data_IF_808738430148
#
_entry.id   IF_808738430148
#
_cell.length_a   1.000
_cell.length_b   1.000
_cell.length_c   1.000
_cell.angle_alpha   90.00
_cell.angle_beta   90.00
_cell.angle_gamma   90.00
#
_symmetry.space_group_name_H-M   'P 1'
#
loop_
_entity.id
_entity.type
_entity.pdbx_description
1 polymer ?
#
# COMPACT_ATOMS: atom_id res chain seq x y z
N UNK A 1 26.50 31.59 -40.10
CA UNK A 1 25.05 32.34 -40.36
C UNK A 1 25.10 32.10 -39.16
N UNK A 2 24.95 32.83 -38.01
CA UNK A 2 24.38 33.04 -36.60
C UNK A 2 23.11 34.09 -36.90
N UNK A 3 22.41 32.39 -36.04
CA UNK A 3 20.94 33.54 -35.68
C UNK A 3 20.72 32.85 -34.26
N UNK A 4 20.90 34.48 -33.41
CA UNK A 4 20.22 34.26 -32.21
C UNK A 4 18.64 34.24 -32.33
N UNK A 5 18.62 33.21 -31.05
CA UNK A 5 17.16 32.90 -30.72
C UNK A 5 16.81 33.79 -29.37
N UNK A 6 16.19 34.97 -29.12
CA UNK A 6 15.77 35.65 -27.93
C UNK A 6 14.77 34.61 -27.30
N UNK A 7 14.74 34.55 -25.83
CA UNK A 7 14.00 33.88 -25.03
C UNK A 7 12.46 35.01 -24.64
N UNK A 8 11.43 34.76 -24.49
CA UNK A 8 10.28 35.93 -24.29
C UNK A 8 10.35 35.95 -22.95
N UNK A 9 9.98 37.24 -22.45
CA UNK A 9 10.04 37.66 -20.76
C UNK A 9 8.63 37.84 -19.96
N UNK A 10 8.90 37.44 -18.99
CA UNK A 10 7.34 37.10 -17.73
C UNK A 10 7.02 38.61 -17.10
N UNK A 11 5.50 39.04 -17.81
CA UNK A 11 5.24 39.91 -16.93
C UNK A 11 4.88 39.57 -15.78
N UNK A 12 4.49 39.59 -14.57
CA UNK A 12 4.17 39.87 -13.37
C UNK A 12 4.58 39.51 -11.86
N UNK A 13 5.31 40.71 -11.50
CA UNK A 13 5.97 40.92 -10.31
C UNK A 13 5.62 42.33 -9.81
N UNK A 14 4.59 42.62 -9.64
CA UNK A 14 4.21 43.87 -8.57
C UNK A 14 4.47 44.36 -7.54
N UNK A 15 5.30 45.02 -7.52
CA UNK A 15 5.74 45.53 -5.01
C UNK A 15 4.75 46.06 -4.94
N UNK A 16 4.49 45.54 -3.51
CA UNK A 16 3.73 46.35 -2.71
C UNK A 16 4.44 46.19 -1.31
N UNK A 17 5.38 47.22 -0.76
CA UNK A 17 5.81 47.73 0.48
C UNK A 17 4.92 48.80 0.71
N UNK A 18 4.44 48.49 2.09
CA UNK A 18 3.52 49.39 2.91
C UNK A 18 4.13 49.30 3.97
N UNK A 19 5.41 50.41 4.83
CA UNK A 19 5.21 50.44 6.25
C UNK A 19 3.77 50.90 6.73
N UNK A 20 4.01 50.21 7.57
CA UNK A 20 2.66 50.62 9.09
C UNK A 20 3.24 50.42 9.94
N UNK A 21 3.48 51.64 10.87
CA UNK A 21 4.16 51.18 12.41
C UNK A 21 2.82 51.27 13.12
N UNK A 22 2.50 50.47 14.06
CA UNK A 22 1.45 50.35 14.87
C UNK A 22 1.94 50.28 16.94
N UNK A 23 1.38 51.28 17.81
CA UNK A 23 1.82 51.68 18.61
C UNK A 23 1.79 50.77 19.45
N UNK A 24 2.80 50.84 20.54
CA UNK A 24 2.87 49.84 21.51
C UNK A 24 1.62 50.49 22.73
N UNK A 25 1.43 49.06 23.25
CA UNK A 25 0.26 49.59 24.39
C UNK A 25 0.66 49.66 26.15
N UNK A 26 0.38 50.04 27.37
CA UNK A 26 1.41 50.44 27.97
C UNK A 26 1.75 49.31 29.21
N UNK A 27 3.04 50.01 29.85
CA UNK A 27 3.22 49.55 30.97
C UNK A 27 2.58 49.28 32.12
N UNK A 28 1.83 48.16 32.75
CA UNK A 28 1.71 48.40 34.43
C UNK A 28 2.43 47.28 35.08
N UNK A 29 2.66 47.48 36.60
CA UNK A 29 4.01 47.50 36.99
C UNK A 29 3.29 46.17 37.48
N UNK A 30 4.93 45.73 38.15
CA UNK A 30 4.76 44.56 39.04
C UNK A 30 3.91 44.88 40.26
N UNK A 31 3.92 42.95 40.95
CA UNK A 31 4.92 43.12 42.40
C UNK A 31 5.80 41.68 41.89
N UNK A 32 6.68 41.76 42.83
CA UNK A 32 7.73 40.57 42.90
C UNK A 32 7.17 39.31 43.81
N UNK A 33 7.21 38.10 42.70
CA UNK A 33 7.60 37.25 43.91
C UNK A 33 9.26 36.21 43.61
N UNK A 34 10.00 35.97 44.51
CA UNK A 34 11.17 35.48 44.33
C UNK A 34 10.93 33.72 43.71
N UNK A 35 12.81 33.36 43.45
CA UNK A 35 12.38 31.82 43.83
C UNK A 35 12.83 31.30 42.38
N UNK A 36 14.02 30.93 42.15
CA UNK A 36 14.39 29.38 41.15
C UNK A 36 15.26 30.05 40.38
N UNK A 37 16.85 29.83 40.41
CA UNK A 37 17.94 30.04 39.63
C UNK A 37 17.92 28.31 39.06
N UNK A 38 17.42 28.30 37.57
CA UNK A 38 18.11 26.87 36.79
C UNK A 38 18.30 27.52 35.57
N UNK A 39 19.43 27.54 35.18
CA UNK A 39 20.53 27.28 33.92
C UNK A 39 19.96 26.56 33.16
N UNK A 40 19.20 26.16 32.08
CA UNK A 40 19.17 25.52 31.07
C UNK A 40 20.70 25.64 29.98
N UNK A 41 21.24 24.52 30.10
CA UNK A 41 22.17 24.10 29.37
C UNK A 41 21.83 23.70 27.65
N UNK A 42 22.34 24.17 27.09
CA UNK A 42 22.40 23.88 25.21
C UNK A 42 23.54 22.68 25.37
N UNK A 43 23.01 21.45 24.73
CA UNK A 43 24.17 20.96 23.79
C UNK A 43 23.46 20.51 22.35
N UNK A 44 24.63 21.17 21.21
CA UNK A 44 25.40 20.97 20.52
C UNK A 44 25.11 19.93 19.84
N UNK A 45 24.96 20.11 18.53
CA UNK A 45 25.31 19.10 17.25
C UNK A 45 25.70 17.90 17.71
N UNK A 46 25.04 16.51 16.91
CA UNK A 46 26.80 15.45 16.65
C UNK A 46 26.40 15.39 15.44
N UNK A 47 27.89 15.23 14.70
CA UNK A 47 28.04 14.95 13.54
C UNK A 47 28.94 13.41 13.33
N UNK A 48 28.29 12.84 12.77
CA UNK A 48 29.54 11.41 11.66
C UNK A 48 29.99 10.31 13.14
N UNK A 49 29.68 9.31 12.59
CA UNK A 49 30.93 8.08 12.07
C UNK A 49 31.74 7.41 13.17
N UNK A 50 31.04 6.18 13.75
CA UNK A 50 32.07 4.74 13.64
C UNK A 50 31.28 3.88 13.00
N UNK A 51 30.98 2.81 11.88
CA UNK A 51 31.99 1.75 11.39
C UNK A 51 32.85 0.31 12.46
N UNK A 52 32.65 -0.31 12.72
CA UNK A 52 33.43 -1.27 13.03
C UNK A 52 33.43 -2.40 12.69
N UNK A 53 33.98 -3.01 11.58
CA UNK A 53 34.18 -4.25 11.14
C UNK A 53 34.92 -5.15 12.27
N UNK A 54 34.41 -6.42 12.15
CA UNK A 54 35.44 -7.58 11.98
C UNK A 54 33.86 -8.97 11.77
N UNK A 55 34.68 -9.89 11.13
CA UNK A 55 35.95 -10.35 10.24
C UNK A 55 35.78 -11.54 11.59
N UNK A 56 36.08 -13.29 11.66
CA UNK A 56 36.08 -13.85 10.36
C UNK A 56 35.61 -15.36 10.93
N UNK A 57 35.44 -16.25 9.73
CA UNK A 57 36.55 -17.68 9.49
C UNK A 57 35.54 -18.64 8.81
N UNK A 58 35.80 -18.81 7.95
CA UNK A 58 36.47 -20.22 7.27
C UNK A 58 35.93 -21.11 7.91
N UNK A 59 36.13 -22.26 7.28
CA UNK A 59 36.30 -23.00 5.93
C UNK A 59 35.17 -24.49 6.03
N UNK A 60 35.42 -24.82 4.64
CA UNK A 60 35.29 -25.95 4.08
C UNK A 60 35.05 -26.14 2.37
N UNK A 61 36.11 -26.83 1.96
CA UNK A 61 36.29 -27.23 0.18
C UNK A 61 36.24 -29.20 0.10
N UNK A 62 36.08 -29.16 -0.95
CA UNK A 62 36.07 -30.80 -1.57
C UNK A 62 35.31 -31.44 -1.78
N UNK A 63 34.92 -32.53 -2.82
CA UNK A 63 35.10 -32.46 -4.04
C UNK A 63 34.36 -32.74 -4.95
N UNK A 64 34.57 -33.37 -6.57
CA UNK A 64 34.49 -34.42 -7.14
C UNK A 64 32.81 -34.94 -7.52
N UNK A 65 32.36 -35.24 -8.80
CA UNK A 65 32.31 -35.45 -9.87
C UNK A 65 31.46 -35.89 -11.24
N UNK A 66 32.22 -35.58 -12.61
CA UNK A 66 31.67 -35.68 -13.44
C UNK A 66 30.41 -36.55 -13.93
N UNK A 67 29.55 -36.18 -15.44
CA UNK A 67 28.47 -37.33 -15.81
C UNK A 67 27.99 -36.24 -16.89
N UNK A 68 28.43 -36.74 -17.82
CA UNK A 68 28.03 -36.92 -19.89
C UNK A 68 27.57 -36.10 -20.55
N UNK A 69 27.97 -35.52 -21.33
CA UNK A 69 27.73 -35.24 -22.86
C UNK A 69 26.07 -35.41 -23.88
N UNK A 70 25.27 -34.54 -24.14
CA UNK A 70 24.52 -34.52 -24.98
C UNK A 70 24.35 -33.42 -25.85
N UNK A 71 23.98 -33.45 -27.01
CA UNK A 71 23.78 -32.21 -27.88
C UNK A 71 22.40 -31.29 -28.45
N UNK A 72 22.33 -30.12 -28.52
CA UNK A 72 21.22 -29.38 -28.46
C UNK A 72 20.07 -29.75 -29.63
N UNK A 73 18.53 -29.99 -29.15
CA UNK A 73 17.37 -30.29 -30.03
C UNK A 73 17.26 -28.85 -30.64
N UNK A 74 17.01 -29.10 -31.83
CA UNK A 74 16.48 -28.08 -32.89
C UNK A 74 15.44 -27.28 -32.79
N UNK A 75 15.58 -25.82 -32.73
CA UNK A 75 14.22 -25.17 -32.91
C UNK A 75 13.97 -24.93 -34.25
N UNK A 76 12.43 -25.25 -34.43
CA UNK A 76 12.11 -25.01 -35.61
C UNK A 76 11.51 -23.51 -35.53
N UNK A 77 11.57 -22.59 -36.90
CA UNK A 77 11.40 -21.62 -37.30
C UNK A 77 9.63 -21.57 -37.46
N UNK A 78 9.51 -20.30 -37.67
CA UNK A 78 8.17 -19.64 -38.26
C UNK A 78 6.71 -19.96 -37.29
N UNK A 79 6.29 -19.35 -36.81
CA UNK A 79 4.76 -18.78 -37.23
C UNK A 79 4.56 -16.98 -36.82
N UNK A 80 5.00 -16.38 -37.81
CA UNK A 80 4.08 -14.87 -37.95
C UNK A 80 2.62 -15.06 -38.55
N UNK A 81 1.42 -15.40 -37.40
CA UNK A 81 -0.11 -15.55 -37.90
C UNK A 81 -0.56 -15.56 -37.12
N UNK A 82 -0.79 -14.50 -35.44
CA UNK A 82 -1.83 -14.86 -34.64
C UNK A 82 -2.92 -13.68 -34.18
N UNK A 83 -2.85 -12.91 -35.49
CA UNK A 83 -4.05 -11.30 -35.50
C UNK A 83 -4.84 -11.93 -36.46
N UNK A 84 -5.99 -12.26 -36.33
CA UNK A 84 -7.42 -12.51 -37.07
C UNK A 84 -7.98 -14.03 -37.09
N UNK A 85 -9.07 -13.65 -35.86
CA UNK A 85 -10.13 -14.45 -35.78
C UNK A 85 -10.04 -14.85 -34.31
N UNK A 86 -10.79 -13.91 -33.36
CA UNK A 86 -11.62 -13.98 -32.23
C UNK A 86 -12.52 -13.30 -32.15
N UNK A 87 -13.64 -14.01 -33.10
CA UNK A 87 -15.05 -13.84 -33.08
C UNK A 87 -15.36 -14.10 -30.79
N UNK A 88 -15.43 -13.57 -30.04
CA UNK A 88 -15.62 -14.21 -28.63
C UNK A 88 -16.80 -13.86 -28.43
N UNK A 89 -17.74 -14.61 -28.38
CA UNK A 89 -19.52 -14.32 -27.85
C UNK A 89 -18.95 -14.32 -26.21
N UNK A 90 -19.88 -13.12 -25.88
CA UNK A 90 -20.06 -13.46 -24.23
C UNK A 90 -20.39 -14.11 -23.91
N UNK A 91 -19.78 -15.50 -23.27
CA UNK A 91 -19.99 -16.11 -21.95
C UNK A 91 -19.41 -15.72 -20.93
N UNK A 92 -20.57 -15.41 -20.11
CA UNK A 92 -20.46 -15.65 -18.46
C UNK A 92 -20.32 -16.68 -18.32
N UNK A 93 -19.54 -17.44 -16.78
CA UNK A 93 -19.67 -18.11 -16.11
C UNK A 93 -20.54 -17.63 -14.91
N UNK A 94 -21.53 -18.15 -14.42
CA UNK A 94 -22.11 -18.08 -13.68
C UNK A 94 -21.50 -18.75 -12.15
N UNK A 95 -21.06 -17.97 -11.42
CA UNK A 95 -19.94 -18.57 -9.99
C UNK A 95 -21.10 -18.45 -9.23
N UNK A 96 -22.03 -19.96 -8.77
CA UNK A 96 -22.70 -20.44 -7.77
C UNK A 96 -21.86 -20.20 -6.17
N UNK A 97 -21.94 -18.75 -5.43
CA UNK A 97 -21.11 -19.67 -4.23
C UNK A 97 -22.64 -20.37 -3.19
N UNK A 98 -22.06 -21.68 -2.67
CA UNK A 98 -22.76 -22.32 -1.87
C UNK A 98 -22.32 -21.42 -0.28
N UNK A 99 -23.49 -20.94 0.14
CA UNK A 99 -23.64 -20.18 1.23
C UNK A 99 -24.00 -21.41 2.56
N UNK A 100 -22.89 -22.21 3.14
CA UNK A 100 -23.41 -22.66 4.22
C UNK A 100 -22.01 -22.11 5.53
N UNK A 101 -22.32 -21.41 6.39
CA UNK A 101 -21.48 -21.88 7.14
C UNK A 101 -21.69 -20.42 8.36
N UNK A 102 -22.69 -21.13 9.25
CA UNK A 102 -22.97 -19.81 10.30
C UNK A 102 -22.28 -20.31 11.47
N UNK A 103 -21.11 -19.68 11.91
CA UNK A 103 -20.80 -19.36 13.16
C UNK A 103 -21.79 -18.92 14.40
N UNK A 104 -21.54 -20.23 15.10
CA UNK A 104 -22.04 -19.45 16.79
C UNK A 104 -21.02 -19.07 17.25
N UNK A 105 -20.71 -17.91 17.98
CA UNK A 105 -19.84 -17.50 18.90
C UNK A 105 -20.31 -18.28 20.05
N UNK A 106 -20.22 -19.08 20.63
CA UNK A 106 -19.62 -19.51 21.91
C UNK A 106 -18.93 -18.81 22.82
N UNK A 107 -19.21 -18.24 23.69
CA UNK A 107 -18.43 -17.37 24.85
C UNK A 107 -18.39 -18.65 25.81
N UNK A 108 -16.84 -19.09 25.82
CA UNK A 108 -16.38 -19.68 26.97
C UNK A 108 -15.20 -18.83 27.66
N UNK A 109 -16.33 -18.55 29.17
CA UNK A 109 -15.88 -18.62 29.77
C UNK A 109 -14.42 -19.15 30.94
N UNK A 110 -13.40 -18.69 30.50
CA UNK A 110 -12.19 -19.58 30.94
C UNK A 110 -11.84 -20.12 32.78
N UNK A 111 -12.31 -20.69 33.68
CA UNK A 111 -12.35 -20.82 34.80
C UNK A 111 -10.66 -21.67 34.94
N UNK A 112 -9.83 -21.32 35.95
CA UNK A 112 -8.77 -21.80 36.13
C UNK A 112 -8.75 -22.73 36.91
N UNK A 113 -8.64 -24.35 36.66
CA UNK A 113 -8.13 -24.54 37.78
C UNK A 113 -7.31 -26.46 37.52
N UNK A 114 -6.25 -26.54 37.75
CA UNK A 114 -5.23 -27.74 38.98
C UNK A 114 -5.66 -29.24 38.26
N UNK A 115 -4.72 -29.57 37.60
CA UNK A 115 -3.77 -30.81 38.25
C UNK A 115 -4.17 -31.91 37.60
N UNK A 116 -2.91 -32.85 37.33
CA UNK A 116 -2.52 -33.93 37.08
C UNK A 116 -2.89 -35.18 36.49
N UNK A 117 -2.02 -36.24 36.06
CA UNK A 117 -1.99 -37.36 35.94
C UNK A 117 -2.70 -38.64 35.20
N UNK A 118 -1.61 -39.41 34.20
CA UNK A 118 -1.65 -40.70 33.63
C UNK A 118 -3.08 -41.60 33.56
N UNK A 119 -2.92 -42.28 32.21
CA UNK A 119 -3.97 -42.78 31.99
C UNK A 119 -4.23 -43.39 30.49
N UNK A 120 -3.46 -44.11 29.63
CA UNK A 120 -4.59 -44.79 28.47
C UNK A 120 -4.77 -46.28 29.10
N UNK A 121 -5.46 -47.46 28.11
CA UNK A 121 -6.35 -46.90 27.26
C UNK A 121 -7.83 -47.66 27.27
N UNK A 122 -7.96 -47.88 25.37
CA UNK A 122 -9.36 -48.81 24.31
C UNK A 122 -9.99 -48.63 24.96
N UNK A 123 -10.87 -48.42 23.63
CA UNK A 123 -12.03 -48.83 22.84
C UNK A 123 -12.99 -49.85 23.32
N UNK A 124 -14.37 -50.21 23.42
CA UNK A 124 -14.81 -50.55 22.36
C UNK A 124 -16.24 -50.06 21.63
N UNK A 125 -16.11 -50.37 20.10
CA UNK A 125 -17.42 -50.33 19.52
C UNK A 125 -18.88 -49.35 20.19
N UNK A 126 -19.79 -49.10 19.45
CA UNK A 126 -20.99 -48.76 19.50
C UNK A 126 -21.69 -49.40 18.10
N UNK A 127 -23.05 -49.46 18.45
CA UNK A 127 -23.58 -49.96 17.19
C UNK A 127 -24.63 -48.69 16.19
N UNK A 128 -25.00 -49.12 15.31
CA UNK A 128 -26.05 -48.60 14.47
C UNK A 128 -27.19 -48.31 15.34
N UNK A 129 -27.77 -46.86 15.14
CA UNK A 129 -28.68 -46.25 15.52
C UNK A 129 -29.87 -45.67 14.17
N UNK A 130 -30.95 -46.58 14.03
CA UNK A 130 -32.01 -46.58 12.64
C UNK A 130 -32.45 -44.81 12.30
N UNK A 131 -32.42 -44.51 11.29
CA UNK A 131 -32.92 -43.44 11.04
C UNK A 131 -34.61 -43.76 10.80
N UNK A 132 -35.29 -42.05 11.49
CA UNK A 132 -36.51 -42.60 11.37
C UNK A 132 -36.84 -41.14 10.25
N UNK A 133 -37.62 -41.15 9.16
CA UNK A 133 -38.02 -40.16 8.39
C UNK A 133 -38.45 -38.71 9.22
N UNK A 134 -37.86 -37.72 9.52
CA UNK A 134 -38.70 -36.49 9.77
C UNK A 134 -39.11 -35.47 8.74
N UNK A 135 -40.80 -36.05 9.03
CA UNK A 135 -41.88 -35.05 8.02
C UNK A 135 -41.44 -33.71 8.17
N UNK A 136 -40.52 -33.01 7.72
CA UNK A 136 -40.92 -31.63 7.46
C UNK A 136 -42.83 -30.97 6.85
N UNK A 137 -43.15 -30.73 8.09
CA UNK A 137 -44.06 -30.04 7.73
C UNK A 137 -43.59 -28.32 6.87
N UNK A 138 -44.02 -28.33 5.63
CA UNK A 138 -44.14 -27.19 4.94
C UNK A 138 -45.04 -25.98 5.27
N UNK A 139 -44.86 -25.80 6.31
CA UNK A 139 -45.67 -24.34 6.75
C UNK A 139 -45.37 -23.26 5.91
N UNK A 140 -46.15 -23.21 4.77
CA UNK A 140 -45.97 -21.65 3.82
C UNK A 140 -46.58 -20.24 4.65
N UNK A 141 -45.37 -19.81 4.99
CA UNK A 141 -45.73 -18.53 5.74
C UNK A 141 -45.34 -17.54 4.80
N UNK A 142 -46.60 -17.24 3.83
CA UNK A 142 -46.58 -16.22 2.77
C UNK A 142 -46.60 -15.08 3.43
N UNK A 143 -45.04 -14.86 4.15
CA UNK A 143 -44.49 -13.38 5.04
C UNK A 143 -44.87 -11.93 3.62
N UNK A 144 -46.21 -11.60 4.25
CA UNK A 144 -46.34 -10.36 3.46
C UNK A 144 -45.17 -8.93 3.84
N UNK A 145 -44.20 -9.26 2.99
CA UNK A 145 -43.63 -8.32 2.96
C UNK A 145 -44.06 -6.43 2.89
N UNK A 146 -44.34 -5.69 3.75
CA UNK A 146 -45.31 -4.90 3.48
C UNK A 146 -44.14 -3.69 3.04
N UNK A 147 -44.77 -2.71 2.30
CA UNK A 147 -43.96 -1.83 1.37
C UNK A 147 -43.07 -0.65 2.21
N UNK A 148 -43.79 -0.68 3.18
CA UNK A 148 -42.85 0.47 4.30
C UNK A 148 -41.56 0.68 4.52
N UNK A 149 -41.22 -0.98 4.56
CA UNK A 149 -39.52 -1.48 4.79
C UNK A 149 -38.43 -0.53 3.50
N UNK A 150 -39.11 -0.46 2.88
CA UNK A 150 -38.06 0.06 1.69
C UNK A 150 -37.17 1.45 1.54
N UNK A 151 -37.88 2.43 2.27
CA UNK A 151 -37.79 3.87 2.75
C UNK A 151 -36.57 3.69 3.25
N UNK A 152 -36.79 3.26 4.18
CA UNK A 152 -35.96 3.56 5.73
C UNK A 152 -34.39 2.24 5.37
N UNK A 153 -34.37 1.49 4.98
CA UNK A 153 -33.29 0.45 4.47
C UNK A 153 -32.58 1.56 3.77
N UNK A 154 -33.06 2.13 2.91
CA UNK A 154 -32.34 3.13 1.68
C UNK A 154 -31.50 4.66 1.98
N UNK A 155 -32.43 4.66 3.18
CA UNK A 155 -32.25 5.97 4.08
C UNK A 155 -30.76 5.35 4.85
N UNK A 156 -30.65 4.33 5.67
CA UNK A 156 -29.83 3.88 6.15
C UNK A 156 -28.81 3.61 5.50
N UNK A 157 -28.69 2.95 4.51
CA UNK A 157 -27.63 2.61 3.14
C UNK A 157 -26.84 4.17 2.82
N UNK A 158 -27.55 5.09 2.72
CA UNK A 158 -27.48 6.33 2.37
C UNK A 158 -26.74 6.99 3.51
N UNK A 159 -26.90 6.85 4.41
CA UNK A 159 -25.92 7.26 5.46
C UNK A 159 -24.53 6.66 6.00
N UNK A 160 -24.71 5.18 5.51
CA UNK A 160 -23.30 4.39 5.87
C UNK A 160 -22.23 4.71 4.29
N UNK A 161 -23.02 5.73 3.41
CA UNK A 161 -21.93 5.99 2.05
C UNK A 161 -21.48 7.07 2.04
N UNK A 162 -21.91 8.18 3.02
CA UNK A 162 -21.75 9.63 2.86
C UNK A 162 -21.14 9.57 4.35
N UNK A 163 -20.17 10.59 4.57
CA UNK A 163 -19.83 11.37 5.85
C UNK A 163 -20.82 12.78 6.59
N UNK A 164 -21.61 12.08 7.54
CA UNK A 164 -22.09 13.44 8.08
C UNK A 164 -21.11 14.14 9.02
N UNK A 165 -20.22 13.91 9.15
CA UNK A 165 -18.55 14.59 9.63
C UNK A 165 -17.78 14.11 8.62
N UNK A 166 -17.12 15.60 7.78
CA UNK A 166 -15.92 15.61 6.92
C UNK A 166 -14.78 15.73 7.84
N UNK A 167 -14.65 15.49 8.58
CA UNK A 167 -13.36 15.49 9.75
C UNK A 167 -12.84 13.67 9.78
N UNK A 168 -14.21 13.16 9.79
CA UNK A 168 -13.53 11.68 9.97
C UNK A 168 -13.10 11.01 8.52
N UNK A 169 -13.33 11.62 7.11
CA UNK A 169 -12.60 11.59 6.16
C UNK A 169 -11.41 11.50 6.04
N UNK A 170 -10.30 10.74 6.01
CA UNK A 170 -9.31 10.96 6.35
C UNK A 170 -8.29 10.23 5.45
N UNK A 171 -7.07 10.83 4.58
CA UNK A 171 -5.83 10.28 3.67
C UNK A 171 -4.76 10.39 3.96
N UNK A 172 -3.88 9.85 3.67
CA UNK A 172 -2.35 9.57 4.15
C UNK A 172 -1.82 10.01 2.31
N UNK A 173 -0.25 10.93 2.52
CA UNK A 173 0.36 10.59 1.49
C UNK A 173 0.80 9.29 0.92
N UNK A 174 0.55 9.21 -0.19
CA UNK A 174 1.23 7.60 -0.71
C UNK A 174 2.67 7.51 -0.20
N UNK A 175 3.54 8.62 -0.73
CA UNK A 175 5.15 8.23 -0.65
C UNK A 175 5.24 8.28 1.51
N UNK A 176 4.57 8.80 2.00
CA UNK A 176 4.66 8.81 3.34
C UNK A 176 4.52 7.02 3.75
N UNK A 177 2.90 6.21 3.18
CA UNK A 177 2.83 5.34 3.23
C UNK A 177 4.76 4.04 2.87
N UNK A 178 4.98 4.64 1.66
CA UNK A 178 5.81 4.03 1.34
C UNK A 178 7.35 4.17 1.74
N UNK A 179 7.85 4.76 2.88
CA UNK A 179 8.91 5.24 3.33
C UNK A 179 9.08 4.19 4.27
N UNK A 180 10.44 4.20 3.69
CA UNK A 180 11.54 3.12 4.29
C UNK A 180 11.20 1.63 4.41
N UNK A 181 11.04 1.47 3.03
CA UNK A 181 10.61 0.33 2.11
C UNK A 181 8.90 -0.59 2.96
N UNK A 182 8.20 0.33 3.40
CA UNK A 182 6.94 0.29 3.40
C UNK A 182 6.79 -0.53 4.96
N UNK A 183 7.57 0.68 5.96
CA UNK A 183 7.17 0.09 7.34
C UNK A 183 6.03 0.14 8.35
N UNK A 184 4.99 1.52 7.67
CA UNK A 184 3.61 0.76 8.13
C UNK A 184 3.19 -0.21 8.00
N UNK A 185 3.67 -1.02 7.09
CA UNK A 185 3.00 -2.50 6.88
C UNK A 185 3.20 -3.57 7.80
N UNK A 186 4.59 -3.28 8.46
CA UNK A 186 5.47 -4.52 9.12
C UNK A 186 4.25 -4.88 9.92
N UNK A 187 3.28 -4.36 10.66
CA UNK A 187 1.97 -4.64 11.53
C UNK A 187 1.22 -4.43 11.74
N UNK A 188 0.13 -4.81 12.11
CA UNK A 188 -1.64 -4.61 12.01
C UNK A 188 -1.94 -3.22 12.93
N UNK A 189 -0.86 -3.02 14.31
CA UNK A 189 -1.69 -2.44 15.17
C UNK A 189 -1.35 -1.16 14.94
N UNK A 190 -2.07 0.08 14.56
CA UNK A 190 -1.61 1.53 14.89
C UNK A 190 -2.15 2.17 16.00
N UNK A 191 -1.25 3.09 16.06
CA UNK A 191 -0.93 4.22 17.39
C UNK A 191 -1.61 5.41 17.17
N UNK A 192 -1.83 6.49 18.20
CA UNK A 192 -1.88 7.80 17.56
C UNK A 192 -1.21 8.70 17.08
N UNK A 193 0.49 8.11 16.90
CA UNK A 193 1.08 8.78 15.45
C UNK A 193 1.07 8.16 14.60
N UNK A 194 0.23 6.85 14.36
CA UNK A 194 -0.02 6.53 12.58
C UNK A 194 -1.32 7.11 12.19
N UNK A 195 -1.94 7.08 13.28
CA UNK A 195 -3.28 8.21 12.53
C UNK A 195 -2.69 9.40 12.42
N UNK A 196 -2.12 10.38 12.98
CA UNK A 196 -1.20 11.60 13.11
C UNK A 196 -0.52 12.05 11.54
N UNK A 197 -0.42 10.18 11.43
CA UNK A 197 -0.04 10.18 9.42
C UNK A 197 -0.52 10.72 8.50
N UNK A 198 -2.23 10.73 8.60
CA UNK A 198 -3.32 11.49 7.80
C UNK A 198 -3.79 12.19 8.41
N UNK A 199 -4.40 13.17 7.27
CA UNK A 199 -5.52 14.15 7.69
C UNK A 199 -6.51 14.45 6.79
N UNK A 200 -7.54 15.31 7.64
CA UNK A 200 -8.41 15.00 6.94
C UNK A 200 -9.03 15.93 5.72
N UNK A 201 -9.45 15.30 4.64
CA UNK A 201 -9.58 15.74 3.21
C UNK A 201 -10.50 15.28 2.52
N UNK A 202 -11.22 15.89 1.31
CA UNK A 202 -12.24 15.96 0.73
C UNK A 202 -12.63 14.70 -0.20
N UNK A 203 -11.72 14.19 -0.67
CA UNK A 203 -11.52 13.31 -1.69
C UNK A 203 -9.94 12.61 -1.48
N UNK A 204 -10.38 11.06 -2.11
CA UNK A 204 -9.33 10.45 -2.29
C UNK A 204 -8.72 9.41 -3.43
N UNK A 205 -7.87 9.64 -3.79
CA UNK A 205 -7.39 9.72 -5.39
C UNK A 205 -6.98 7.68 -5.16
N UNK A 206 -6.47 6.93 -4.28
CA UNK A 206 -7.16 5.94 -4.28
C UNK A 206 -7.41 5.38 -2.89
N UNK A 207 -8.04 4.10 -2.60
CA UNK A 207 -8.29 3.05 -1.77
C UNK A 207 -7.30 1.94 -2.12
N UNK A 208 -6.67 1.41 -0.43
CA UNK A 208 -5.57 0.61 -0.92
C UNK A 208 -6.03 -0.38 0.34
N UNK A 209 -6.38 -1.54 -0.89
CA UNK A 209 -6.77 -2.93 -0.23
C UNK A 209 -5.96 -3.90 -0.22
N UNK A 210 -6.07 -4.11 0.87
CA UNK A 210 -4.59 -5.59 1.05
C UNK A 210 -5.14 -6.62 2.45
N UNK A 211 -4.46 -7.32 2.65
CA UNK A 211 -4.86 -8.33 3.54
C UNK A 211 -3.48 -8.22 4.52
N UNK A 212 -3.64 -8.05 5.85
CA UNK A 212 -2.35 -8.02 6.91
C UNK A 212 -1.26 -8.93 7.22
N UNK A 213 -2.12 -10.05 6.19
CA UNK A 213 -1.23 -11.56 6.73
C UNK A 213 -0.13 -11.31 5.66
N UNK A 214 -0.51 -10.83 4.02
CA UNK A 214 0.36 -10.66 3.43
C UNK A 214 1.98 -10.07 3.70
N UNK A 215 3.15 -10.35 3.32
CA UNK A 215 4.45 -10.05 3.54
C UNK A 215 4.31 -8.38 3.51
N UNK A 216 4.93 -7.81 4.25
CA UNK A 216 5.42 -6.30 3.60
C UNK A 216 6.19 -6.46 2.36
N UNK A 217 6.81 -7.11 2.00
CA UNK A 217 7.48 -7.01 0.89
C UNK A 217 7.23 -7.24 -0.16
N UNK A 218 6.08 -7.69 -0.16
CA UNK A 218 4.48 -8.19 -1.11
C UNK A 218 3.94 -6.66 -1.54
N UNK A 219 3.59 -6.12 -0.45
CA UNK A 219 2.57 -4.89 -0.38
C UNK A 219 3.65 -4.23 -0.91
N UNK A 220 4.62 -3.26 -0.17
CA UNK A 220 5.87 -2.95 -0.57
C UNK A 220 6.23 -2.42 -2.23
N UNK A 221 6.35 -3.88 -2.73
CA UNK A 221 6.79 -3.87 -4.51
C UNK A 221 6.05 -3.72 -5.13
N UNK A 222 4.56 -4.06 -4.59
CA UNK A 222 3.46 -3.81 -5.41
C UNK A 222 3.07 -2.50 -5.62
N UNK A 223 2.71 -1.58 -4.25
CA UNK A 223 2.46 -0.53 -4.34
C UNK A 223 3.92 0.81 -4.57
N UNK A 224 4.68 0.39 -4.70
CA UNK A 224 5.92 1.01 -5.54
C UNK A 224 6.02 0.89 -7.10
N UNK A 225 5.72 -0.44 -7.25
CA UNK A 225 5.46 -0.25 -8.83
C UNK A 225 4.06 0.27 -9.23
N UNK A 226 3.22 0.44 -8.55
CA UNK A 226 1.67 1.19 -8.85
C UNK A 226 2.06 2.61 -8.76
N UNK A 227 2.57 3.14 -8.01
CA UNK A 227 2.75 4.78 -7.04
C UNK A 227 4.10 5.30 -7.75
N UNK A 228 5.11 4.67 -8.24
CA UNK A 228 6.65 5.59 -8.60
C UNK A 228 7.00 5.06 -10.23
N UNK A 229 6.07 3.93 -10.66
CA UNK A 229 6.05 3.51 -12.23
C UNK A 229 6.51 4.54 -12.98
N UNK A 230 5.26 5.97 -13.19
CA UNK A 230 6.25 7.16 -13.80
C UNK A 230 6.98 7.90 -13.62
N UNK A 231 7.22 7.99 -12.08
CA UNK A 231 8.49 8.88 -11.78
C UNK A 231 9.93 7.77 -12.57
N UNK A 232 9.90 6.44 -11.91
CA UNK A 232 11.09 5.39 -12.36
C UNK A 232 11.29 5.28 -14.08
N UNK A 233 10.24 5.65 -15.03
CA UNK A 233 9.94 5.10 -16.29
C UNK A 233 10.62 6.51 -16.70
N UNK A 234 10.76 8.40 -16.46
CA UNK A 234 10.58 8.99 -16.72
C UNK A 234 12.32 9.61 -16.09
N UNK A 235 12.64 9.29 -14.60
CA UNK A 235 14.21 9.59 -14.31
C UNK A 235 14.92 8.56 -15.26
N UNK A 236 14.34 7.48 -15.96
CA UNK A 236 14.77 5.97 -16.79
C UNK A 236 15.74 7.27 -18.02
N UNK A 237 14.28 7.26 -18.79
CA UNK A 237 14.23 8.08 -19.92
C UNK A 237 15.57 9.21 -19.92
N UNK A 238 15.44 9.92 -18.73
CA UNK A 238 16.47 11.06 -19.32
C UNK A 238 17.81 10.65 -18.37
N UNK A 239 18.33 9.84 -17.88
CA UNK A 239 19.07 9.49 -18.13
C UNK A 239 19.82 8.28 -19.06
N UNK A 240 18.63 7.74 -19.80
CA UNK A 240 19.17 7.13 -21.51
C UNK A 240 19.51 8.50 -22.22
N UNK A 241 18.79 9.01 -22.18
CA UNK A 241 19.12 10.25 -23.09
C UNK A 241 20.70 11.16 -22.97
N UNK A 242 20.68 11.11 -21.23
CA UNK A 242 22.60 11.86 -21.11
C UNK A 242 23.58 10.35 -21.32
N UNK A 243 23.05 9.40 -21.32
CA UNK A 243 23.81 8.27 -21.21
C UNK A 243 23.96 8.18 -22.71
N UNK A 244 23.12 8.37 -23.63
CA UNK A 244 23.53 8.44 -25.28
C UNK A 244 23.85 9.36 -25.91
N UNK A 245 23.69 11.06 -24.85
CA UNK A 245 24.55 11.87 -25.62
C UNK A 245 25.88 12.14 -24.70
N UNK A 246 26.17 11.38 -24.27
CA UNK A 246 27.66 11.11 -23.73
C UNK A 246 28.51 10.36 -24.13
N UNK A 247 27.41 9.05 -24.86
CA UNK A 247 28.26 7.90 -25.72
C UNK A 247 28.57 8.79 -27.40
N UNK A 248 27.74 9.42 -27.87
CA UNK A 248 27.65 10.05 -29.55
C UNK A 248 29.05 10.75 -29.15
N UNK A 249 28.92 11.68 -28.02
CA UNK A 249 30.33 12.57 -27.75
C UNK A 249 31.88 11.88 -27.99
N UNK A 250 31.74 10.51 -27.75
CA UNK A 250 32.89 9.65 -27.60
C UNK A 250 33.54 9.82 -26.27
N UNK A 251 32.61 10.27 -25.34
CA UNK A 251 32.47 9.96 -23.81
C UNK A 251 32.43 8.68 -23.17
N UNK A 252 31.47 7.96 -23.47
CA UNK A 252 31.68 6.37 -23.38
C UNK A 252 32.16 5.19 -24.24
N UNK A 253 32.09 3.81 -23.50
CA UNK A 253 32.35 3.14 -24.94
C UNK A 253 31.55 2.70 -25.21
N UNK A 254 31.58 2.39 -26.73
CA UNK A 254 30.47 1.52 -27.43
C UNK A 254 31.09 0.03 -27.69
N UNK A 255 30.08 -0.82 -28.08
CA UNK A 255 30.58 -2.61 -28.43
C UNK A 255 30.13 -2.85 -30.21
N UNK A 256 30.61 -2.72 -30.98
CA UNK A 256 30.28 -3.41 -31.98
C UNK A 256 30.06 -5.05 -32.08
N UNK A 257 28.67 -4.63 -32.36
CA UNK A 257 27.86 -5.81 -32.72
C UNK A 257 27.88 -6.68 -33.78
N UNK A 258 28.60 -5.78 -35.08
CA UNK A 258 28.97 -6.61 -35.96
C UNK A 258 28.16 -5.84 -36.97
N UNK A 259 27.43 -7.04 -37.60
CA UNK A 259 25.82 -6.59 -38.87
C UNK A 259 24.76 -5.59 -37.87
N UNK A 260 25.12 -5.69 -36.30
CA UNK A 260 24.22 -4.71 -35.86
C UNK A 260 24.25 -3.30 -35.43
N UNK A 261 25.52 -3.48 -35.50
CA UNK A 261 26.54 -1.93 -35.74
C UNK A 261 26.80 -1.69 -33.88
N UNK A 262 26.62 -0.70 -33.57
CA UNK A 262 27.57 -0.12 -32.31
C UNK A 262 26.24 -0.11 -31.24
N UNK A 263 26.30 -0.06 -30.22
CA UNK A 263 25.45 -0.39 -29.04
C UNK A 263 26.27 0.40 -28.23
N UNK A 264 25.58 1.29 -26.92
CA UNK A 264 25.93 2.01 -26.03
C UNK A 264 26.37 0.37 -25.01
N UNK A 265 27.07 0.19 -24.48
CA UNK A 265 27.25 -1.20 -23.57
C UNK A 265 26.52 -0.57 -21.95
N UNK A 266 26.97 0.96 -21.86
CA UNK A 266 27.25 1.25 -20.42
C UNK A 266 25.19 1.77 -20.49
N UNK A 267 24.80 2.21 -21.68
CA UNK A 267 23.58 2.54 -21.28
C UNK A 267 22.43 0.92 -21.69
N UNK A 268 22.82 0.36 -22.36
CA UNK A 268 22.28 -1.28 -21.53
C UNK A 268 22.15 -1.58 -19.96
N UNK A 269 22.98 -1.78 -19.68
CA UNK A 269 23.38 -1.75 -17.85
C UNK A 269 22.57 -0.89 -17.23
N UNK A 270 23.05 0.05 -17.27
CA UNK A 270 22.93 1.33 -16.67
C UNK A 270 21.41 1.75 -16.66
N UNK A 271 20.82 1.77 -17.31
CA UNK A 271 19.23 1.81 -17.55
C UNK A 271 18.11 1.21 -16.91
N UNK A 272 18.44 -0.26 -17.05
CA UNK A 272 17.65 -0.87 -16.12
C UNK A 272 17.90 -0.88 -14.45
N UNK A 273 19.35 -0.96 -14.08
CA UNK A 273 19.41 -0.34 -12.69
C UNK A 273 19.16 0.99 -11.88
N UNK A 274 19.02 2.07 -13.29
CA UNK A 274 18.36 3.22 -13.22
C UNK A 274 17.21 3.33 -12.63
N UNK A 275 16.56 2.58 -13.23
CA UNK A 275 15.01 2.59 -13.42
C UNK A 275 14.49 1.40 -11.57
N UNK A 276 15.28 0.02 -11.80
CA UNK A 276 14.69 -0.45 -10.20
C UNK A 276 15.41 0.38 -9.17
N UNK A 277 16.56 1.34 -9.28
CA UNK A 277 16.84 2.35 -7.93
C UNK A 277 15.93 4.00 -8.10
N UNK A 278 15.34 4.24 -9.18
CA UNK A 278 14.01 4.99 -9.13
C UNK A 278 13.09 4.46 -9.02
N UNK A 279 12.39 2.92 -9.35
CA UNK A 279 11.25 2.28 -8.54
C UNK A 279 11.05 2.65 -7.06
N UNK A 280 12.42 2.22 -6.38
CA UNK A 280 12.05 1.76 -4.95
C UNK A 280 12.85 2.80 -4.49
N UNK A 281 13.43 4.02 -4.58
CA UNK A 281 13.83 5.65 -3.92
C UNK A 281 13.17 6.31 -4.40
N UNK A 282 12.72 6.66 -5.56
CA UNK A 282 11.83 7.74 -5.74
C UNK A 282 10.86 8.23 -4.81
N UNK A 283 9.84 7.59 -3.94
CA UNK A 283 9.40 8.36 -2.86
C UNK A 283 10.23 8.53 -1.82
N UNK A 284 11.39 8.48 -0.81
CA UNK A 284 12.24 9.45 -0.45
C UNK A 284 12.78 10.07 -1.25
N UNK A 285 13.19 10.24 -2.17
CA UNK A 285 13.65 11.37 -3.09
C UNK A 285 12.68 12.71 -3.07
N UNK A 286 11.42 12.26 -3.42
CA UNK A 286 10.37 13.08 -3.57
C UNK A 286 9.41 13.79 -1.96
N UNK A 287 9.71 12.68 -1.28
CA UNK A 287 9.34 13.33 0.14
C UNK A 287 10.45 14.34 0.77
N UNK A 288 11.58 14.13 0.71
CA UNK A 288 13.24 14.94 0.63
C UNK A 288 13.18 16.30 0.01
N UNK A 289 11.94 16.35 -1.49
CA UNK A 289 12.12 17.39 -2.05
C UNK A 289 10.51 18.05 -1.13
N UNK A 290 10.01 17.76 -0.48
CA UNK A 290 8.97 18.06 0.29
C UNK A 290 7.75 17.99 -0.41
N UNK A 291 7.46 16.80 -1.70
CA UNK A 291 6.52 16.53 -2.54
C UNK A 291 5.60 15.58 -1.52
N UNK A 292 4.51 15.92 -1.39
CA UNK A 292 3.66 15.17 -1.01
C UNK A 292 2.85 13.98 -2.52
N UNK A 293 3.01 12.84 -1.74
CA UNK A 293 2.56 11.91 -3.07
C UNK A 293 0.59 12.16 -3.17
N UNK A 294 -0.05 11.07 -4.33
CA UNK A 294 -1.36 10.69 -3.94
C UNK A 294 -2.01 10.68 -2.35
N UNK A 295 -2.94 11.52 -2.36
CA UNK A 295 -3.93 11.41 -1.19
C UNK A 295 -4.70 9.98 -1.07
N UNK A 296 -4.43 9.19 -0.52
CA UNK A 296 -5.06 7.53 -0.13
C UNK A 296 -5.10 6.83 1.07
N UNK A 297 -6.14 6.26 1.24
CA UNK A 297 -6.91 5.89 2.42
C UNK A 297 -6.18 4.57 2.37
N UNK A 298 -5.42 4.55 3.98
CA UNK A 298 -4.80 3.16 4.40
C UNK A 298 -5.60 2.60 5.88
N UNK A 299 -6.57 1.79 6.12
CA UNK A 299 -7.38 1.40 7.33
C UNK A 299 -6.47 2.09 8.72
N UNK A 300 -4.86 1.65 8.99
CA UNK A 300 -4.02 1.82 9.74
C UNK A 300 -4.18 3.16 10.19
N UNK A 301 -3.86 4.03 9.15
CA UNK A 301 -3.41 5.41 9.28
C UNK A 301 -5.09 6.75 8.98
N UNK A 302 -5.91 6.19 8.43
CA UNK A 302 -7.24 6.95 8.09
C UNK A 302 -8.10 6.60 9.71
N UNK A 303 -8.18 5.37 10.19
CA UNK A 303 -8.87 5.18 11.25
C UNK A 303 -8.49 4.88 12.41
N UNK A 304 -8.63 6.25 13.50
CA UNK A 304 -8.10 6.14 14.90
C UNK A 304 -8.19 4.50 15.42
N UNK A 305 -7.01 3.83 16.06
CA UNK A 305 -6.64 3.03 16.17
C UNK A 305 -6.72 2.35 17.70
N UNK A 306 -6.22 4.18 18.59
CA UNK A 306 -6.86 3.70 19.89
C UNK A 306 -8.05 4.01 20.55
N UNK A 307 -8.61 5.13 20.06
CA UNK A 307 -9.68 5.20 21.05
C UNK A 307 -11.17 4.43 20.14
N UNK A 308 -11.62 3.78 20.84
CA UNK A 308 -12.65 2.70 20.09
C UNK A 308 -14.03 3.04 19.63
N UNK A 309 -14.08 4.73 19.92
CA UNK A 309 -15.29 4.89 19.47
C UNK A 309 -15.34 5.70 18.11
N UNK A 310 -14.26 6.40 18.20
CA UNK A 310 -13.75 6.93 16.81
C UNK A 310 -13.61 5.84 15.70
N UNK A 311 -12.75 4.38 16.45
CA UNK A 311 -12.50 3.66 15.68
C UNK A 311 -13.13 2.79 15.01
N UNK A 312 -14.50 2.48 15.91
CA UNK A 312 -16.29 1.89 15.28
C UNK A 312 -16.62 2.77 14.39
N UNK A 313 -16.51 4.31 14.54
CA UNK A 313 -17.48 5.29 13.22
C UNK A 313 -16.76 5.06 12.39
N UNK A 314 -15.08 4.81 12.43
CA UNK A 314 -14.84 4.90 10.92
C UNK A 314 -15.04 3.55 10.39
N UNK A 315 -14.95 2.41 11.23
CA UNK A 315 -15.30 0.98 10.59
C UNK A 315 -16.48 1.09 9.95
N UNK A 316 -17.46 1.68 10.45
CA UNK A 316 -18.95 1.63 10.35
C UNK A 316 -19.11 2.57 8.92
N UNK A 317 -18.01 3.49 8.52
CA UNK A 317 -17.66 4.61 7.30
C UNK A 317 -17.12 3.88 6.24
N UNK A 318 -16.44 2.51 6.22
CA UNK A 318 -15.81 2.28 5.49
C UNK A 318 -16.22 2.61 3.86
N UNK A 319 -17.83 1.64 3.94
CA UNK A 319 -18.27 2.64 2.30
C UNK A 319 -17.97 3.72 1.84
N UNK A 320 -17.86 4.39 2.71
CA UNK A 320 -17.89 5.99 2.50
C UNK A 320 -16.91 6.14 2.16
N UNK A 321 -15.27 5.59 2.59
CA UNK A 321 -14.46 5.76 2.27
C UNK A 321 -13.79 5.79 0.90
N UNK A 322 -15.02 3.83 0.13
CA UNK A 322 -14.40 3.91 -1.06
C UNK A 322 -15.30 4.42 -2.03
N UNK A 323 -16.26 5.34 -1.54
CA UNK A 323 -17.43 5.97 -2.54
C UNK A 323 -16.42 7.13 -2.16
N UNK A 324 -15.93 7.78 -1.75
CA UNK A 324 -14.53 8.77 -1.88
C UNK A 324 -13.57 8.95 -2.30
N UNK A 325 -13.30 7.39 -3.10
CA UNK A 325 -12.47 6.78 -3.70
C UNK A 325 -12.47 7.03 -4.87
N UNK A 326 -10.77 7.85 -5.80
CA UNK A 326 -11.42 7.67 -6.91
C UNK A 326 -10.72 6.27 -7.84
N UNK A 327 -10.04 5.47 -7.21
CA UNK A 327 -9.77 3.99 -7.86
C UNK A 327 -9.26 3.40 -6.52
N UNK A 328 -9.56 2.05 -6.48
CA UNK A 328 -8.89 0.88 -5.68
C UNK A 328 -8.09 0.42 -6.06
N UNK A 329 -6.94 -0.01 -5.32
CA UNK A 329 -5.70 -0.49 -5.22
C UNK A 329 -5.30 -1.92 -5.12
N UNK A 330 -5.68 -2.53 -5.34
CA UNK A 330 -5.61 -4.38 -4.42
C UNK A 330 -4.15 -4.98 -4.79
N UNK A 331 -3.87 -5.12 -3.33
CA UNK A 331 -2.68 -6.33 -3.38
C UNK A 331 -3.07 -7.46 -3.22
N UNK A 332 -3.34 -7.98 -4.42
CA UNK A 332 -3.66 -9.20 -4.49
C UNK A 332 -2.52 -10.31 -3.71
N UNK A 333 -2.88 -10.97 -2.83
CA UNK A 333 -2.39 -12.53 -2.33
C UNK A 333 -3.09 -13.28 -2.33
N UNK A 334 -2.58 -14.85 -2.17
CA UNK A 334 -3.66 -16.09 -2.21
C UNK A 334 -4.66 -16.18 -1.45
N UNK A 335 -4.63 -15.08 -0.14
CA UNK A 335 -5.43 -14.97 0.70
C UNK A 335 -6.29 -14.38 0.89
N UNK A 336 -6.12 -13.13 -0.31
CA UNK A 336 -6.86 -12.49 -0.27
C UNK A 336 -8.50 -12.47 -0.30
N UNK A 337 -8.86 -13.58 -1.34
CA UNK A 337 -10.65 -13.72 -1.51
C UNK A 337 -10.86 -14.89 -0.27
N UNK A 338 -10.05 -14.86 0.61
CA UNK A 338 -10.64 -15.63 2.45
C UNK A 338 -10.94 -14.88 3.10
N UNK A 339 -10.21 -13.60 2.94
CA UNK A 339 -10.50 -12.64 4.21
C UNK A 339 -12.11 -12.30 3.90
N UNK A 340 -13.42 -11.90 5.00
CA UNK A 340 -14.62 -11.51 4.31
C UNK A 340 -14.52 -10.21 4.15
N UNK A 341 -13.38 -9.31 4.96
CA UNK A 341 -13.24 -7.94 4.69
C UNK A 341 -12.44 -7.10 3.29
N UNK A 342 -11.71 -7.95 2.96
CA UNK A 342 -10.99 -7.97 1.61
C UNK A 342 -12.14 -7.82 0.58
N UNK A 343 -13.20 -9.19 0.45
CA UNK A 343 -14.28 -9.58 -0.61
C UNK A 343 -15.32 -8.57 -0.46
N UNK A 344 -15.76 -7.81 1.06
CA UNK A 344 -16.45 -6.85 1.05
C UNK A 344 -16.13 -5.43 1.26
N UNK A 345 -14.80 -5.12 0.53
CA UNK A 345 -14.33 -3.56 -0.17
C UNK A 345 -14.49 -4.37 -1.36
N UNK A 346 -13.57 -5.31 -2.09
CA UNK A 346 -14.07 -5.49 -3.55
C UNK A 346 -15.67 -5.38 -4.21
N UNK A 347 -16.72 -5.86 -3.32
CA UNK A 347 -17.98 -6.25 -3.55
C UNK A 347 -18.40 -4.36 -3.52
N UNK A 348 -18.46 -4.25 -2.52
CA UNK A 348 -18.65 -2.67 -2.32
C UNK A 348 -18.15 -1.61 -3.59
N UNK A 349 -17.20 -2.02 -4.37
CA UNK A 349 -16.41 -0.92 -5.15
C UNK A 349 -16.84 -1.30 -6.47
N UNK A 350 -17.88 -2.73 -7.09
CA UNK A 350 -18.14 -3.21 -8.46
C UNK A 350 -19.68 -2.86 -8.38
#
# INVERSE_FOLDING_TARGET
VASSLALPACPSCSTRASKGAMPLPPQTAEPANEVGHHSPQLPRTCDSACFNEESTSAEHIADATEGSEEPPARLPESCSTWAKDAGLAQHRPSIRFKQDDVYEVEGGAHEVEGAAAAGEPRDPMVSEASEAPVQVASTSTRSMWTTESKGSAMSRAKECITFSDKSLLRGTGAFQLLRRGGTIFEHSEGSAATFDLSAPVVRLEAFISHNWSTPRREKYMCLAMYFNWWAAWAITLLAAGALTALTTAGFLPTVDYGEFGEAGFVCSLMCPLVFLLALFTSNEMFAALGLSGPLVFLDKTCIHQTDKDLQREGILRLAAFLNASESMVIVYSPTYLTKLWTVYELASML
#
